data_IF_972780981491
#
_entry.id   IF_972780981491
#
_cell.length_a   1.000
_cell.length_b   1.000
_cell.length_c   1.000
_cell.angle_alpha   90.00
_cell.angle_beta   90.00
_cell.angle_gamma   90.00
#
_symmetry.space_group_name_H-M   'P 1'
#
loop_
_entity.id
_entity.type
_entity.pdbx_description
1 polymer ?
#
# COMPACT_ATOMS: atom_id res chain seq x y z
N UNK A 1 -5.77 -13.76 -23.40
CA UNK A 1 -4.53 -13.57 -23.47
C UNK A 1 -3.96 -12.14 -23.03
N UNK A 2 -4.23 -10.93 -24.54
CA UNK A 2 -3.98 -9.91 -23.99
C UNK A 2 -4.00 -9.00 -23.13
N UNK A 3 -5.04 -9.04 -22.17
CA UNK A 3 -5.57 -8.59 -20.89
C UNK A 3 -4.62 -9.12 -19.91
N UNK A 4 -4.02 -10.22 -19.76
CA UNK A 4 -3.59 -10.98 -18.48
C UNK A 4 -2.12 -10.21 -18.60
N UNK A 5 -1.19 -10.48 -20.00
CA UNK A 5 0.08 -9.78 -20.33
C UNK A 5 -0.50 -8.40 -19.84
N UNK A 6 -1.23 -7.60 -20.03
CA UNK A 6 -1.09 -6.39 -19.04
C UNK A 6 -1.67 -6.40 -18.42
N UNK A 7 -1.94 -7.29 -17.41
CA UNK A 7 -1.95 -7.16 -15.83
C UNK A 7 -3.10 -7.55 -15.28
N UNK A 8 -4.25 -7.87 -15.70
CA UNK A 8 -5.76 -8.81 -15.38
C UNK A 8 -4.59 -9.97 -14.47
N UNK A 9 -5.96 -10.01 -13.68
CA UNK A 9 -6.17 -11.92 -13.36
C UNK A 9 -4.64 -12.45 -12.37
N UNK A 10 -3.88 -11.22 -12.05
CA UNK A 10 -3.03 -11.24 -11.28
C UNK A 10 -3.76 -11.08 -9.80
N UNK A 11 -3.17 -12.18 -9.17
CA UNK A 11 -4.48 -12.39 -7.79
C UNK A 11 -2.77 -13.50 -6.67
N UNK A 12 -2.25 -12.58 -5.72
CA UNK A 12 -0.97 -13.48 -4.93
C UNK A 12 -0.06 -13.99 -6.02
N UNK A 13 0.11 -15.50 -5.76
CA UNK A 13 0.89 -16.07 -6.48
C UNK A 13 0.72 -16.79 -7.65
N UNK A 14 -0.63 -15.97 -8.52
CA UNK A 14 -1.48 -16.59 -9.40
C UNK A 14 -1.83 -15.71 -10.60
N UNK A 15 -1.41 -15.66 -11.54
CA UNK A 15 -1.35 -14.90 -12.86
C UNK A 15 -2.25 -15.36 -14.10
N UNK A 16 -3.19 -14.44 -14.75
CA UNK A 16 -3.96 -14.60 -16.58
C UNK A 16 -5.16 -15.69 -15.14
N UNK A 17 -5.53 -15.45 -14.27
CA UNK A 17 -6.82 -15.44 -13.94
C UNK A 17 -7.85 -14.96 -14.62
N UNK A 18 -8.64 -16.05 -15.10
CA UNK A 18 -10.00 -15.45 -16.02
C UNK A 18 -11.17 -16.39 -15.44
N UNK A 19 -12.40 -15.94 -15.85
CA UNK A 19 -13.20 -17.36 -15.87
C UNK A 19 -14.06 -16.91 -17.23
N UNK A 20 -14.59 -17.90 -17.51
CA UNK A 20 -15.33 -17.69 -19.27
C UNK A 20 -16.90 -18.57 -18.81
N UNK A 21 -17.72 -17.83 -19.10
CA UNK A 21 -19.62 -18.20 -19.40
C UNK A 21 -19.46 -18.13 -20.94
N UNK A 22 -19.78 -19.49 -22.12
CA UNK A 22 -20.60 -19.27 -22.73
C UNK A 22 -21.91 -19.06 -22.92
N UNK A 23 -22.25 -17.88 -23.88
CA UNK A 23 -23.71 -17.65 -23.95
C UNK A 23 -23.84 -17.28 -25.43
N UNK A 24 -25.56 -16.67 -25.42
CA UNK A 24 -25.53 -16.33 -26.83
C UNK A 24 -25.71 -14.26 -26.80
N UNK A 25 -25.28 -13.81 -27.53
CA UNK A 25 -24.88 -12.26 -27.80
C UNK A 25 -26.09 -12.10 -28.37
N UNK A 26 -26.86 -10.74 -28.83
CA UNK A 26 -27.58 -10.59 -29.89
C UNK A 26 -27.60 -8.97 -30.35
N UNK A 27 -27.27 -8.50 -31.40
CA UNK A 27 -27.29 -7.49 -31.58
C UNK A 27 -28.10 -6.61 -33.17
N UNK A 28 -28.02 -5.76 -33.27
CA UNK A 28 -28.76 -5.22 -34.70
C UNK A 28 -27.96 -4.28 -35.15
N UNK A 29 -27.03 -4.82 -36.12
CA UNK A 29 -26.23 -3.49 -36.94
C UNK A 29 -26.97 -2.50 -37.66
N UNK A 30 -26.38 -1.14 -36.90
CA UNK A 30 -27.24 0.03 -37.68
C UNK A 30 -26.63 0.53 -39.05
N UNK A 31 -27.56 1.88 -39.49
CA UNK A 31 -26.51 2.12 -40.75
C UNK A 31 -25.27 3.04 -40.57
N UNK A 32 -24.27 2.41 -41.15
CA UNK A 32 -23.29 3.43 -41.04
C UNK A 32 -22.48 2.26 -40.01
N UNK A 33 -22.72 1.14 -39.55
CA UNK A 33 -21.21 0.39 -38.90
C UNK A 33 -20.85 -1.02 -40.11
N UNK A 34 -20.14 -1.05 -39.47
CA UNK A 34 -19.18 -2.09 -40.17
C UNK A 34 -18.61 -3.33 -39.60
N UNK A 35 -20.26 -4.06 -38.78
CA UNK A 35 -20.04 -5.18 -38.36
C UNK A 35 -18.98 -6.22 -38.83
N UNK A 36 -18.14 -6.68 -37.66
CA UNK A 36 -17.35 -8.12 -37.99
C UNK A 36 -18.30 -9.03 -38.40
N UNK A 37 -19.20 -9.22 -38.30
CA UNK A 37 -20.16 -10.44 -38.56
C UNK A 37 -21.66 -9.78 -38.66
N UNK A 38 -22.50 -10.12 -39.59
CA UNK A 38 -24.30 -10.31 -39.54
C UNK A 38 -24.09 -8.65 -40.36
N UNK A 39 -25.41 -8.53 -40.88
CA UNK A 39 -26.17 -7.95 -41.78
C UNK A 39 -26.89 -6.69 -41.16
N UNK A 40 -26.72 -5.45 -41.62
CA UNK A 40 -26.89 -3.79 -41.62
C UNK A 40 -28.54 -4.16 -41.46
N UNK A 41 -29.52 -3.76 -40.28
CA UNK A 41 -30.51 -3.72 -39.80
C UNK A 41 -31.08 -5.30 -39.44
N UNK A 42 -30.68 -5.93 -39.64
CA UNK A 42 -30.98 -7.24 -39.40
C UNK A 42 -30.56 -7.48 -37.76
N UNK A 43 -31.27 -8.30 -36.92
CA UNK A 43 -31.15 -8.70 -35.74
C UNK A 43 -30.19 -9.96 -35.78
N UNK A 44 -28.81 -10.18 -35.22
CA UNK A 44 -28.19 -11.45 -35.44
C UNK A 44 -27.65 -11.97 -33.87
N UNK A 45 -27.38 -13.37 -34.00
CA UNK A 45 -27.78 -14.01 -32.79
C UNK A 45 -26.83 -14.49 -32.87
N UNK A 46 -24.94 -14.80 -32.04
CA UNK A 46 -24.28 -15.27 -31.76
C UNK A 46 -23.86 -16.16 -30.93
N UNK A 47 -23.21 -17.17 -30.76
CA UNK A 47 -22.59 -17.50 -29.69
C UNK A 47 -21.42 -16.92 -29.09
N UNK A 48 -21.35 -16.74 -27.66
CA UNK A 48 -20.28 -15.86 -27.61
C UNK A 48 -19.82 -16.14 -26.19
N UNK A 49 -18.65 -15.65 -25.66
CA UNK A 49 -18.19 -16.33 -24.23
C UNK A 49 -18.03 -14.84 -23.70
N UNK A 50 -18.80 -14.83 -21.84
CA UNK A 50 -18.85 -13.85 -20.94
C UNK A 50 -17.34 -13.95 -20.61
N UNK A 51 -15.98 -13.71 -20.77
CA UNK A 51 -14.97 -13.40 -20.31
C UNK A 51 -14.67 -12.01 -19.10
N UNK A 52 -13.98 -13.38 -17.58
CA UNK A 52 -14.55 -12.09 -16.55
C UNK A 52 -12.90 -12.21 -15.99
N UNK A 53 -12.49 -11.03 -15.12
CA UNK A 53 -10.71 -10.89 -15.23
C UNK A 53 -11.08 -9.93 -14.03
N UNK A 54 -10.16 -9.77 -12.79
CA UNK A 54 -10.17 -8.46 -12.31
C UNK A 54 -8.73 -7.81 -12.12
N UNK A 55 -9.06 -6.73 -12.09
CA UNK A 55 -7.99 -5.48 -11.76
C UNK A 55 -7.63 -4.89 -11.22
N UNK A 56 -6.37 -4.09 -10.91
CA UNK A 56 -5.91 -2.51 -10.01
C UNK A 56 -6.46 -1.88 -10.13
N UNK A 57 -7.02 -0.81 -9.77
CA UNK A 57 -7.90 0.12 -10.35
C UNK A 57 -6.03 1.18 -11.25
N UNK A 58 -5.03 1.00 -10.71
CA UNK A 58 -4.01 1.93 -11.09
C UNK A 58 -3.78 1.29 -12.44
N UNK A 59 -4.21 0.08 -12.68
CA UNK A 59 -4.16 -1.35 -14.14
C UNK A 59 -5.17 -0.87 -14.93
N UNK A 60 -6.33 -0.68 -14.72
CA UNK A 60 -7.41 -0.61 -15.91
C UNK A 60 -7.24 0.22 -16.98
N UNK A 61 -7.00 1.15 -17.13
CA UNK A 61 -6.99 1.51 -18.75
C UNK A 61 -5.53 0.89 -19.56
N UNK A 62 -4.93 0.40 -19.25
CA UNK A 62 -3.49 -0.38 -19.61
C UNK A 62 -4.40 -2.12 -20.38
N UNK A 63 -5.17 -2.18 -18.93
CA UNK A 63 -5.93 -3.74 -19.10
C UNK A 63 -6.66 -3.48 -20.62
N UNK A 64 -7.41 -2.46 -20.50
CA UNK A 64 -8.93 -1.86 -21.21
C UNK A 64 -8.72 -1.69 -23.01
N UNK A 65 -7.01 -0.90 -23.30
CA UNK A 65 -6.38 -0.77 -24.46
C UNK A 65 -5.88 -1.97 -24.72
N UNK A 66 -5.42 -2.97 -23.75
CA UNK A 66 -4.69 -4.30 -24.53
C UNK A 66 -5.92 -4.86 -24.98
N UNK A 67 -7.30 -5.09 -24.33
CA UNK A 67 -8.42 -5.40 -24.77
C UNK A 67 -8.87 -5.01 -25.71
N UNK A 68 -8.70 -3.69 -26.35
CA UNK A 68 -9.93 -3.28 -27.18
C UNK A 68 -8.95 -3.54 -28.54
N UNK A 69 -7.62 -3.36 -28.76
CA UNK A 69 -6.36 -3.77 -29.44
C UNK A 69 -6.61 -5.40 -30.12
N UNK A 70 -7.19 -6.08 -29.00
CA UNK A 70 -6.97 -7.46 -29.23
C UNK A 70 -8.23 -7.91 -29.86
N UNK A 71 -9.24 -6.96 -29.60
CA UNK A 71 -10.71 -7.66 -30.13
C UNK A 71 -11.22 -7.62 -31.63
N UNK A 72 -12.16 -8.68 -31.87
CA UNK A 72 -12.02 -8.55 -33.34
C UNK A 72 -12.96 -7.32 -33.90
N UNK A 73 -13.93 -7.23 -32.70
CA UNK A 73 -15.04 -6.07 -33.24
C UNK A 73 -14.40 -4.33 -32.96
N UNK A 74 -15.13 -3.46 -33.76
CA UNK A 74 -14.70 -2.23 -33.82
C UNK A 74 -15.17 -1.70 -32.40
N UNK A 75 -16.69 -1.68 -31.96
CA UNK A 75 -17.17 -1.72 -30.67
C UNK A 75 -17.11 -2.82 -30.07
N UNK A 76 -16.53 -2.51 -28.87
CA UNK A 76 -15.92 -3.25 -28.00
C UNK A 76 -17.03 -3.66 -26.75
N UNK A 77 -18.02 -4.26 -26.31
CA UNK A 77 -19.06 -4.83 -25.27
C UNK A 77 -18.38 -4.67 -24.00
N UNK A 78 -18.39 -3.92 -23.03
CA UNK A 78 -17.84 -4.49 -21.97
C UNK A 78 -18.11 -3.82 -20.91
N UNK A 79 -18.40 -4.49 -19.11
CA UNK A 79 -18.97 -3.60 -18.08
C UNK A 79 -17.54 -3.56 -17.11
N UNK A 80 -17.26 -2.64 -16.20
CA UNK A 80 -16.42 -2.84 -15.58
C UNK A 80 -17.15 -2.38 -13.78
N UNK A 81 -16.72 -4.13 -12.99
CA UNK A 81 -17.68 -3.64 -11.46
C UNK A 81 -16.21 -3.08 -10.96
N UNK A 82 -16.97 -1.80 -9.73
CA UNK A 82 -15.91 -1.96 -9.00
C UNK A 82 -16.41 -2.98 -7.47
N UNK A 83 -15.47 -3.63 -7.33
CA UNK A 83 -15.23 -5.06 -6.43
C UNK A 83 -15.39 -4.07 -4.83
N UNK A 84 -15.52 -4.99 -3.83
CA UNK A 84 -15.42 -4.29 -2.43
C UNK A 84 -14.06 -5.37 -1.77
N UNK A 85 -13.61 -6.07 -2.82
CA UNK A 85 -12.43 -6.54 -2.69
C UNK A 85 -11.40 -5.62 -2.13
N UNK A 86 -10.47 -6.21 -1.01
CA UNK A 86 -9.38 -5.19 -0.97
C UNK A 86 -8.57 -5.40 -1.58
N UNK A 87 -7.66 -3.67 -1.75
CA UNK A 87 -6.59 -4.18 -3.29
C UNK A 87 -4.95 -3.90 -1.87
N UNK A 88 -3.88 -3.90 -2.43
CA UNK A 88 -2.95 -3.33 -1.86
C UNK A 88 -3.60 -2.81 -0.35
N UNK A 89 -3.05 -3.01 0.37
CA UNK A 89 -3.38 -1.58 1.49
C UNK A 89 -2.06 -0.83 2.21
N UNK A 90 -1.89 0.32 1.71
CA UNK A 90 -1.04 1.05 2.22
C UNK A 90 -1.05 2.06 3.22
N UNK A 91 -0.06 1.99 4.09
CA UNK A 91 -0.38 2.40 5.70
C UNK A 91 0.81 3.42 6.15
N UNK A 92 0.73 4.96 7.05
CA UNK A 92 1.90 5.81 7.25
C UNK A 92 2.48 4.29 8.47
N UNK A 93 1.85 4.00 8.98
CA UNK A 93 2.63 2.99 10.15
C UNK A 93 2.77 1.70 9.68
N UNK A 94 3.25 1.31 11.01
CA UNK A 94 2.60 -0.66 11.13
C UNK A 94 2.51 -0.94 12.41
N UNK A 95 1.69 -1.82 12.85
CA UNK A 95 1.47 -2.52 13.94
C UNK A 95 1.93 -3.77 14.25
N UNK A 96 2.21 -4.31 15.51
CA UNK A 96 2.39 -5.82 15.48
C UNK A 96 2.44 -6.09 17.06
N UNK A 97 2.83 -7.02 17.37
CA UNK A 97 3.06 -7.48 19.01
C UNK A 97 4.49 -7.88 19.29
N UNK A 98 4.87 -7.89 20.12
CA UNK A 98 6.65 -7.94 20.67
C UNK A 98 5.74 -9.83 21.42
N UNK A 99 6.96 -10.40 21.18
CA UNK A 99 7.21 -11.89 21.49
C UNK A 99 6.89 -12.05 22.66
N UNK A 100 7.40 -11.31 23.98
CA UNK A 100 6.82 -11.46 25.00
C UNK A 100 6.36 -9.90 26.01
N UNK A 101 5.56 -9.87 26.81
CA UNK A 101 5.42 -8.25 27.30
C UNK A 101 6.19 -8.02 28.05
N UNK A 102 6.57 -6.37 27.90
CA UNK A 102 8.18 -5.99 28.85
C UNK A 102 7.08 -4.29 29.17
N UNK A 103 7.69 -3.85 30.42
CA UNK A 103 7.55 -2.77 30.77
C UNK A 103 7.87 -1.71 29.52
N UNK A 104 7.40 -0.10 29.58
CA UNK A 104 6.74 0.72 28.47
C UNK A 104 8.24 1.33 28.72
N UNK A 105 9.14 1.52 29.94
CA UNK A 105 10.49 1.81 30.42
C UNK A 105 11.51 0.60 29.53
N UNK A 106 11.35 -0.46 29.24
CA UNK A 106 11.99 -1.83 28.99
C UNK A 106 11.97 -1.36 27.38
N UNK A 107 10.75 -1.11 27.11
CA UNK A 107 10.04 -0.94 25.38
C UNK A 107 11.23 0.34 24.95
N UNK A 108 10.70 1.30 26.23
CA UNK A 108 11.46 2.74 25.70
C UNK A 108 13.22 2.89 25.41
N UNK A 109 13.91 2.00 26.45
CA UNK A 109 15.40 1.61 26.32
C UNK A 109 15.68 0.77 24.89
N UNK A 110 15.06 -0.18 24.68
CA UNK A 110 15.20 -0.62 23.47
C UNK A 110 15.16 0.08 21.98
N UNK A 111 13.75 0.77 22.11
CA UNK A 111 13.88 1.83 20.81
C UNK A 111 15.02 2.87 20.74
N UNK A 112 15.55 3.30 21.91
CA UNK A 112 16.49 4.09 22.36
C UNK A 112 17.60 3.35 21.39
N UNK A 113 18.12 2.36 21.93
CA UNK A 113 19.15 1.35 21.80
C UNK A 113 18.86 0.69 20.25
N UNK A 114 17.80 0.75 19.54
CA UNK A 114 17.63 -0.24 18.22
C UNK A 114 17.71 1.31 17.11
N UNK A 115 17.41 2.84 17.45
CA UNK A 115 17.57 3.42 16.74
C UNK A 115 18.71 4.48 16.83
N UNK A 116 19.24 4.17 17.81
CA UNK A 116 20.25 4.70 17.85
C UNK A 116 20.21 6.10 18.72
N UNK A 117 19.04 6.58 19.46
CA UNK A 117 18.70 7.68 19.78
C UNK A 117 19.55 8.16 21.25
N UNK A 118 19.98 9.41 21.25
CA UNK A 118 20.57 10.12 22.29
C UNK A 118 19.62 9.92 23.63
N UNK A 119 18.31 10.13 23.44
CA UNK A 119 17.23 10.09 24.81
C UNK A 119 16.12 10.01 23.85
N UNK A 120 15.19 9.61 24.41
CA UNK A 120 13.48 9.80 23.93
C UNK A 120 12.40 10.14 24.72
N UNK A 121 11.77 10.65 24.53
CA UNK A 121 10.55 11.20 25.33
C UNK A 121 9.28 10.22 25.40
N UNK A 122 8.66 10.16 27.10
CA UNK A 122 7.46 8.71 27.22
C UNK A 122 6.32 9.62 27.75
N UNK A 123 5.37 9.10 27.27
CA UNK A 123 3.97 9.77 27.76
C UNK A 123 3.53 8.14 28.19
N UNK A 124 2.87 8.14 29.50
CA UNK A 124 2.04 7.38 30.05
C UNK A 124 2.62 6.63 31.35
N UNK A 125 2.75 5.63 32.10
CA UNK A 125 2.93 4.69 33.03
C UNK A 125 4.21 3.85 32.77
N UNK A 126 5.57 4.74 33.33
CA UNK A 126 6.67 3.79 32.59
C UNK A 126 6.33 1.76 32.85
N UNK A 127 5.57 1.94 34.14
CA UNK A 127 5.95 0.57 34.80
C UNK A 127 4.70 -0.33 33.79
N UNK A 128 3.87 0.20 33.13
CA UNK A 128 2.54 0.04 32.65
C UNK A 128 3.47 -1.56 31.49
N UNK A 129 2.63 -3.09 31.43
CA UNK A 129 3.24 -3.69 30.26
C UNK A 129 2.65 -3.16 29.29
N UNK A 130 3.36 -3.53 28.18
CA UNK A 130 3.40 -3.39 26.82
C UNK A 130 3.20 -4.29 26.11
N UNK A 131 2.73 -4.53 24.85
CA UNK A 131 3.00 -5.70 24.20
C UNK A 131 2.72 -5.16 22.48
N UNK A 132 1.42 -4.78 22.53
CA UNK A 132 0.89 -4.20 21.10
C UNK A 132 2.09 -3.27 21.10
N UNK A 133 2.06 -2.80 19.66
CA UNK A 133 2.69 -2.04 19.02
C UNK A 133 2.83 -1.65 18.27
N UNK A 134 2.56 -0.24 18.16
CA UNK A 134 2.20 0.52 16.22
C UNK A 134 3.69 1.78 16.35
N UNK A 135 3.92 2.06 15.24
CA UNK A 135 5.27 2.76 15.13
C UNK A 135 4.33 3.54 13.65
N UNK A 136 4.72 4.52 13.66
CA UNK A 136 4.50 5.68 12.39
C UNK A 136 6.23 6.75 12.49
N UNK A 137 6.98 6.28 11.20
CA UNK A 137 8.06 7.36 11.10
C UNK A 137 8.17 8.15 11.13
N UNK A 138 9.10 9.43 11.49
CA UNK A 138 9.10 10.29 11.69
C UNK A 138 8.08 11.30 12.07
N UNK A 139 6.94 12.18 11.95
CA UNK A 139 6.00 13.32 12.40
C UNK A 139 4.74 12.69 12.45
N UNK A 140 4.63 11.52 13.51
CA UNK A 140 3.71 10.99 13.32
C UNK A 140 2.53 11.59 14.42
N UNK A 141 3.21 12.59 15.31
CA UNK A 141 2.42 12.95 16.50
C UNK A 141 1.00 13.53 16.08
N UNK A 142 0.94 14.21 14.86
CA UNK A 142 -0.61 14.76 14.19
C UNK A 142 -1.80 13.38 14.77
N UNK A 143 -1.22 12.21 13.96
CA UNK A 143 -2.25 11.21 13.98
C UNK A 143 -2.46 10.50 15.29
N UNK A 144 -1.41 10.67 16.43
CA UNK A 144 -2.12 10.29 17.80
C UNK A 144 -3.67 10.38 17.80
N UNK A 145 -4.39 11.52 17.51
CA UNK A 145 -5.92 11.75 17.74
C UNK A 145 -6.68 10.47 17.15
N UNK A 146 -5.89 9.94 15.81
CA UNK A 146 -6.67 9.34 15.22
C UNK A 146 -6.46 7.87 15.26
N UNK A 147 -5.62 7.46 16.50
CA UNK A 147 -5.58 6.21 16.77
C UNK A 147 -6.35 5.74 17.74
N UNK A 148 -7.05 4.48 17.50
CA UNK A 148 -8.13 3.67 18.52
C UNK A 148 -7.13 2.97 19.35
N UNK A 149 -7.17 3.75 20.91
CA UNK A 149 -6.34 2.78 21.69
C UNK A 149 -5.71 1.76 22.47
N UNK A 150 -7.45 0.74 21.45
CA UNK A 150 -7.68 -0.06 22.01
C UNK A 150 -6.32 -0.90 20.83
N UNK A 151 -6.01 -0.49 19.58
CA UNK A 151 -5.34 -0.47 18.19
C UNK A 151 -3.83 -1.05 18.64
N UNK A 152 -3.49 -0.69 20.15
CA UNK A 152 -2.03 -0.77 20.20
C UNK A 152 -1.49 -0.27 21.39
N UNK A 153 -0.99 -0.82 22.67
CA UNK A 153 -0.65 -0.20 24.12
C UNK A 153 0.21 0.73 23.78
N UNK A 154 1.13 1.08 22.90
CA UNK A 154 2.04 2.19 22.73
C UNK A 154 2.14 2.70 21.31
N UNK A 155 2.07 3.99 20.96
CA UNK A 155 2.98 4.29 19.59
C UNK A 155 4.11 4.32 19.34
N UNK A 156 5.06 4.66 18.96
CA UNK A 156 6.46 5.13 18.23
C UNK A 156 6.39 5.90 17.54
N UNK A 157 6.65 6.93 17.46
CA UNK A 157 6.86 8.08 16.29
C UNK A 157 7.59 9.36 16.96
N UNK A 158 7.81 10.08 15.93
CA UNK A 158 8.67 11.65 16.40
C UNK A 158 7.79 13.05 16.52
N UNK A 159 8.23 14.03 16.87
CA UNK A 159 7.42 15.27 16.56
C UNK A 159 6.00 15.50 17.47
N UNK A 160 6.37 14.78 18.44
CA UNK A 160 4.80 14.80 19.21
C UNK A 160 5.00 16.19 20.18
N UNK A 161 4.02 16.67 19.57
CA UNK A 161 3.71 18.26 20.97
C UNK A 161 3.26 17.95 21.82
N UNK A 162 3.30 19.25 22.76
CA UNK A 162 3.04 19.23 24.64
C UNK A 162 1.40 18.92 24.00
N UNK A 163 0.49 19.19 23.08
CA UNK A 163 -1.04 19.06 23.36
C UNK A 163 -1.10 17.70 22.84
N UNK A 164 -0.63 17.45 21.79
CA UNK A 164 -0.89 15.88 21.35
C UNK A 164 -0.01 14.66 22.65
N UNK A 165 0.56 14.79 23.49
CA UNK A 165 1.25 14.57 24.39
C UNK A 165 -0.04 14.58 25.18
N UNK A 166 -0.40 15.37 25.66
CA UNK A 166 -1.61 15.29 26.65
C UNK A 166 -3.12 14.51 26.39
N UNK A 167 -3.10 15.20 24.94
CA UNK A 167 -4.55 14.46 24.24
C UNK A 167 -4.02 12.59 24.84
N UNK A 168 -2.96 12.13 23.83
CA UNK A 168 -2.98 10.65 24.19
C UNK A 168 -2.96 10.55 26.01
N UNK A 169 -2.16 11.01 26.53
CA UNK A 169 -2.14 10.71 28.05
C UNK A 169 -3.89 10.53 28.69
N UNK A 170 -4.73 11.26 27.86
CA UNK A 170 -6.22 11.35 28.15
C UNK A 170 -6.68 10.17 27.97
N UNK A 171 -6.12 10.03 26.22
CA UNK A 171 -7.17 8.92 25.47
C UNK A 171 -6.28 7.28 26.50
N UNK A 172 -5.64 7.39 27.03
CA UNK A 172 -4.53 6.54 28.46
C UNK A 172 -4.01 5.52 27.43
N UNK A 173 -3.65 6.48 25.84
CA UNK A 173 -2.28 6.04 25.04
C UNK A 173 -0.97 6.03 25.50
N UNK A 174 -0.27 5.28 25.60
CA UNK A 174 1.11 5.86 25.46
C UNK A 174 2.15 6.09 24.42
N UNK A 175 3.08 6.52 24.69
CA UNK A 175 3.75 7.15 23.37
C UNK A 175 5.23 7.47 23.79
N UNK A 176 6.04 7.12 23.14
CA UNK A 176 7.39 7.29 22.77
C UNK A 176 7.62 7.74 21.82
N UNK A 177 7.94 9.07 21.70
CA UNK A 177 8.59 10.02 20.96
C UNK A 177 10.25 9.54 20.90
N UNK A 178 10.43 9.22 19.49
CA UNK A 178 11.88 8.55 19.31
C UNK A 178 13.05 9.66 18.82
N UNK A 179 12.33 10.50 18.09
CA UNK A 179 12.83 11.56 16.92
C UNK A 179 12.43 11.26 16.19
N UNK A 180 12.83 12.11 14.76
CA UNK A 180 12.15 12.24 14.15
C UNK A 180 13.27 11.62 12.69
N UNK A 181 14.52 12.54 12.85
CA UNK A 181 15.34 11.77 12.22
C UNK A 181 15.64 10.51 12.70
N UNK A 182 15.87 10.02 13.87
CA UNK A 182 16.29 8.81 14.21
C UNK A 182 15.23 7.39 13.46
N UNK A 183 14.02 7.63 13.64
CA UNK A 183 13.21 7.13 12.84
C UNK A 183 13.62 6.79 11.50
N UNK A 184 13.72 8.01 10.57
CA UNK A 184 14.16 7.82 9.27
C UNK A 184 14.94 7.62 8.71
N UNK A 185 16.59 7.96 9.32
CA UNK A 185 17.98 7.78 8.97
C UNK A 185 17.82 6.44 8.21
N UNK A 186 17.36 5.48 8.76
CA UNK A 186 17.36 3.79 8.52
C UNK A 186 16.61 3.95 6.85
N UNK A 187 15.52 4.92 6.44
CA UNK A 187 15.55 4.85 5.24
C UNK A 187 16.34 5.11 4.00
N UNK A 188 17.69 5.72 4.54
CA UNK A 188 18.33 5.89 3.67
C UNK A 188 19.13 4.47 3.35
N UNK A 189 19.35 3.48 3.86
CA UNK A 189 20.74 2.30 3.75
C UNK A 189 19.51 1.06 2.82
N UNK A 190 17.96 1.42 3.12
CA UNK A 190 17.11 0.34 2.58
C UNK A 190 16.74 0.60 1.06
N UNK A 191 16.74 2.25 0.81
CA UNK A 191 16.00 2.40 -0.27
C UNK A 191 17.74 2.67 -1.21
N UNK A 192 19.00 2.73 -0.37
CA UNK A 192 20.18 2.56 -1.31
C UNK A 192 19.81 1.18 -1.85
N UNK A 193 19.74 0.34 -0.96
CA UNK A 193 19.93 -1.31 -0.99
C UNK A 193 18.78 -1.46 -2.35
N UNK A 194 17.58 -1.08 -2.33
CA UNK A 194 16.47 -1.13 -3.22
C UNK A 194 16.74 -1.02 -4.25
N UNK A 195 16.98 0.36 -4.53
CA UNK A 195 17.84 1.34 -5.78
C UNK A 195 19.40 0.39 -6.50
N UNK A 196 20.02 -0.03 -5.64
CA UNK A 196 21.29 -1.04 -6.08
C UNK A 196 20.78 -1.94 -7.04
N UNK A 197 19.28 -2.43 -6.47
CA UNK A 197 19.19 -3.74 -6.94
C UNK A 197 18.31 -3.66 -7.84
N UNK A 198 17.76 -2.72 -7.90
CA UNK A 198 16.48 -1.98 -9.74
C UNK A 198 17.68 -2.25 -10.85
N UNK A 199 18.85 -1.69 -10.79
CA UNK A 199 19.79 -1.04 -11.36
C UNK A 199 20.37 -2.09 -11.86
N UNK A 200 20.80 -3.24 -11.07
CA UNK A 200 21.58 -4.36 -11.58
C UNK A 200 20.33 -5.00 -12.07
N UNK A 201 19.07 -5.15 -11.69
CA UNK A 201 18.01 -5.66 -12.93
C UNK A 201 17.90 -5.24 -14.16
N UNK A 202 17.92 -3.82 -14.27
CA UNK A 202 18.02 -3.12 -15.30
C UNK A 202 19.42 -3.05 -16.18
N UNK A 203 20.00 -3.50 -16.01
CA UNK A 203 21.86 -3.26 -16.58
C UNK A 203 22.00 -2.06 -16.34
N UNK A 204 21.54 -0.73 -15.59
CA UNK A 204 21.92 0.59 -15.27
C UNK A 204 23.44 0.18 -14.16
N UNK A 205 24.55 0.96 -14.35
CA UNK A 205 25.41 1.93 -13.49
C UNK A 205 25.60 3.10 -12.83
N UNK A 206 24.58 3.88 -12.23
CA UNK A 206 24.56 4.99 -11.82
C UNK A 206 25.67 5.12 -10.35
N UNK A 207 26.22 6.29 -10.30
CA UNK A 207 26.49 6.72 -8.99
C UNK A 207 25.33 6.53 -8.00
N UNK A 208 25.47 5.88 -7.16
CA UNK A 208 24.38 6.23 -6.05
C UNK A 208 25.18 6.91 -4.30
N UNK A 209 24.52 7.92 -4.28
CA UNK A 209 25.19 8.61 -3.33
C UNK A 209 24.17 9.17 -2.16
N UNK A 210 25.35 8.69 -1.18
CA UNK A 210 23.94 8.44 0.11
C UNK A 210 24.56 9.58 1.29
N UNK A 211 23.83 10.55 1.17
CA UNK A 211 23.51 11.44 1.94
C UNK A 211 23.28 11.46 3.54
N UNK A 212 24.04 11.38 4.64
CA UNK A 212 23.40 11.50 5.92
C UNK A 212 23.58 12.91 6.60
N UNK A 213 22.62 13.62 7.01
CA UNK A 213 22.94 14.73 7.77
C UNK A 213 23.19 14.65 8.95
N UNK A 214 23.93 15.51 9.50
CA UNK A 214 24.02 15.65 11.04
C UNK A 214 22.80 15.56 11.86
N UNK A 215 22.96 14.91 13.40
CA UNK A 215 21.33 15.34 13.90
C UNK A 215 21.27 16.68 13.91
N UNK A 216 20.23 17.48 14.26
CA UNK A 216 19.66 18.53 14.22
C UNK A 216 19.27 19.14 15.27
N UNK A 217 19.13 17.71 16.33
CA UNK A 217 19.21 18.17 18.27
C UNK A 217 20.19 17.60 18.58
N UNK A 218 20.71 18.07 19.06
CA UNK A 218 21.94 17.74 20.31
C UNK A 218 21.28 17.56 21.97
N UNK A 219 21.25 17.01 22.86
CA UNK A 219 20.76 16.67 23.92
C UNK A 219 22.13 16.96 24.84
N UNK A 220 22.36 17.80 25.72
CA UNK A 220 23.44 18.65 26.78
C UNK A 220 23.04 17.49 28.10
#
# INVERSE_FOLDING_TARGET
>A
KAMAEAGAGHIGKYSACSFRTPGIGSFRPEDGSQPFIGSVGVLEEVEEYRLETVVEQSGLNRVLKAMHSAHPYEEVAYDVYRLANGGRIYSMGRRGRLAQPCSLESLAGKVKTVFGCQGVRVVGNYRQMVQRVAMISGSGGSLLARINPEAADVVITGDVKYHEAQEARLKGMNVIDAGHQELEKHMIALVSALLEDECRHQKLSPEILKLKESPCFRLL
#
